data_IF_242520543196
#
_entry.id   IF_242520543196
#
_cell.length_a   1.000
_cell.length_b   1.000
_cell.length_c   1.000
_cell.angle_alpha   90.00
_cell.angle_beta   90.00
_cell.angle_gamma   90.00
#
_symmetry.space_group_name_H-M   'P 1'
#
loop_
_entity.id
_entity.type
_entity.pdbx_description
1 polymer ?
#
# COMPACT_ATOMS: atom_id res chain seq x y z
N UNK A 1 -7.90 -11.50 13.93
CA UNK A 1 -8.63 -10.52 14.30
C UNK A 1 -7.42 -9.65 14.48
N UNK A 2 -5.98 -10.54 14.87
CA UNK A 2 -4.84 -9.36 15.01
C UNK A 2 -4.12 -9.55 14.10
N UNK A 3 -4.59 -9.68 12.55
CA UNK A 3 -3.73 -9.12 11.37
C UNK A 3 -4.31 -7.84 11.15
N UNK A 4 -5.68 -7.53 11.60
CA UNK A 4 -5.97 -6.09 11.13
C UNK A 4 -5.65 -4.85 12.10
N UNK A 5 -5.24 -5.79 13.46
CA UNK A 5 -4.22 -4.44 14.68
C UNK A 5 -3.34 -4.38 14.06
N UNK A 6 -2.10 -5.26 13.80
CA UNK A 6 -0.91 -5.11 13.39
C UNK A 6 -0.87 -3.94 11.95
N UNK A 7 -1.70 -4.27 11.09
CA UNK A 7 -2.11 -3.35 9.82
C UNK A 7 -2.61 -1.77 10.53
N UNK A 8 -3.31 -1.61 10.82
CA UNK A 8 -3.77 -0.11 11.55
C UNK A 8 -2.84 -0.05 12.36
N UNK A 9 -1.77 -0.17 13.08
CA UNK A 9 -0.53 0.27 13.82
C UNK A 9 0.53 0.57 12.52
N UNK A 10 0.71 -0.22 11.35
CA UNK A 10 1.90 0.31 10.53
C UNK A 10 1.28 1.32 9.58
N UNK A 11 -0.26 1.72 9.22
CA UNK A 11 -0.82 2.71 8.90
C UNK A 11 -0.09 4.08 9.77
N UNK A 12 -0.64 3.76 10.54
CA UNK A 12 -0.54 4.90 11.67
C UNK A 12 1.05 5.69 11.57
N UNK A 13 2.10 4.15 11.53
CA UNK A 13 3.44 4.45 11.99
C UNK A 13 4.20 5.24 10.76
N UNK A 14 3.45 5.05 9.55
CA UNK A 14 3.61 5.12 8.12
C UNK A 14 3.26 6.81 7.92
N UNK A 15 1.95 6.93 8.45
CA UNK A 15 1.46 7.90 8.54
C UNK A 15 2.39 9.10 9.19
N UNK A 16 2.65 8.89 10.63
CA UNK A 16 3.72 9.49 11.04
C UNK A 16 4.77 9.76 10.92
N UNK A 17 5.45 8.51 10.04
CA UNK A 17 6.67 8.72 9.66
C UNK A 17 6.55 9.95 7.98
N UNK A 18 5.68 9.68 6.90
CA UNK A 18 5.20 10.08 6.49
C UNK A 18 5.42 11.81 6.70
N UNK A 19 5.01 12.17 7.62
CA UNK A 19 4.46 13.86 8.01
C UNK A 19 5.60 14.21 8.44
N UNK A 20 6.64 13.32 9.25
CA UNK A 20 7.82 13.58 9.91
C UNK A 20 8.70 14.11 9.47
N UNK A 21 9.10 12.27 8.76
CA UNK A 21 10.67 12.66 7.52
C UNK A 21 10.32 12.83 6.32
N UNK A 22 9.54 12.33 5.78
CA UNK A 22 9.62 12.93 3.63
C UNK A 22 9.13 13.69 4.04
N UNK A 23 8.29 14.62 4.62
CA UNK A 23 7.77 15.81 4.67
C UNK A 23 9.30 16.81 4.34
N UNK A 24 10.21 15.95 5.48
CA UNK A 24 11.91 16.75 5.28
C UNK A 24 12.85 16.58 4.48
N UNK A 25 12.71 15.36 4.32
CA UNK A 25 13.54 14.84 2.61
C UNK A 25 12.60 15.03 1.65
N UNK A 26 12.33 16.25 1.27
CA UNK A 26 11.77 16.35 0.12
C UNK A 26 12.93 16.98 -0.90
N UNK A 27 13.20 15.76 -1.67
CA UNK A 27 14.43 15.72 -2.63
C UNK A 27 13.47 16.03 -4.14
N UNK A 28 14.14 17.59 -4.72
CA UNK A 28 13.56 17.30 -5.65
C UNK A 28 11.83 18.10 -5.42
N UNK A 29 11.52 18.49 -4.35
CA UNK A 29 10.25 19.00 -4.15
C UNK A 29 8.70 17.93 -4.02
N UNK A 30 9.26 16.46 -4.47
CA UNK A 30 8.33 15.57 -4.47
C UNK A 30 8.31 14.65 -2.89
N UNK A 31 7.30 14.20 -2.64
CA UNK A 31 7.97 13.27 -1.12
C UNK A 31 7.01 11.90 -2.13
N UNK A 32 7.90 10.55 -1.68
CA UNK A 32 7.31 9.64 -1.50
C UNK A 32 5.61 9.13 -0.99
N UNK A 33 5.31 8.22 -1.70
CA UNK A 33 3.86 8.38 -1.09
C UNK A 33 3.46 6.68 0.09
N UNK A 34 3.94 6.72 1.16
CA UNK A 34 4.26 5.62 2.06
C UNK A 34 3.14 5.11 2.35
N UNK A 35 1.66 5.81 2.12
CA UNK A 35 0.67 5.43 2.43
C UNK A 35 -0.18 4.51 1.05
N UNK A 36 0.30 5.31 0.19
CA UNK A 36 0.09 4.20 -1.03
C UNK A 36 0.58 3.13 -1.24
N UNK A 37 2.05 2.60 -0.70
CA UNK A 37 2.68 1.45 -0.61
C UNK A 37 2.10 0.82 0.52
N UNK A 38 1.43 1.26 1.62
CA UNK A 38 1.08 0.20 3.23
C UNK A 38 -0.40 0.00 2.60
N UNK A 39 -1.29 0.91 1.51
CA UNK A 39 -2.34 0.53 1.12
C UNK A 39 -2.54 -0.63 -0.08
N UNK A 40 -1.02 -0.55 -0.43
CA UNK A 40 -1.10 -1.85 -1.48
C UNK A 40 -0.47 -3.23 -1.06
N UNK A 41 0.28 -2.82 -0.07
CA UNK A 41 0.40 -4.26 1.05
C UNK A 41 -0.91 -4.35 1.48
N UNK A 42 -1.50 -4.04 1.79
CA UNK A 42 -2.54 -4.18 2.83
C UNK A 42 -4.06 -4.86 2.01
N UNK A 43 -4.01 -4.44 0.57
CA UNK A 43 -4.78 -4.80 -0.25
C UNK A 43 -4.18 -6.30 -0.57
N UNK A 44 -2.91 -6.92 -1.41
CA UNK A 44 -1.93 -7.86 -1.56
C UNK A 44 -1.65 -8.46 -0.96
N UNK A 45 -1.91 -8.54 0.74
CA UNK A 45 -1.72 -9.51 1.88
C UNK A 45 -2.81 -9.87 2.13
N UNK A 46 -3.65 -8.96 2.57
CA UNK A 46 -5.35 -9.21 3.20
C UNK A 46 -6.91 -9.07 2.31
N UNK A 47 -6.63 -8.94 1.28
CA UNK A 47 -7.31 -8.86 0.03
C UNK A 47 -8.23 -7.39 -0.07
N UNK A 48 -9.34 -7.85 -0.87
CA UNK A 48 -9.87 -6.42 -0.98
C UNK A 48 -10.86 -5.33 -0.24
N UNK A 49 -11.64 -5.91 0.80
CA UNK A 49 -11.85 -5.46 1.89
C UNK A 49 -10.88 -4.72 2.85
N UNK A 50 -9.76 -5.33 2.85
CA UNK A 50 -9.07 -5.02 3.97
C UNK A 50 -8.24 -3.98 3.02
N UNK A 51 -7.90 -3.97 1.93
CA UNK A 51 -7.26 -2.80 1.49
C UNK A 51 -7.88 -1.53 1.06
N UNK A 52 -9.15 -1.67 0.81
CA UNK A 52 -10.26 -0.66 0.38
C UNK A 52 -10.46 0.12 2.28
N UNK A 53 -10.46 -0.53 3.16
CA UNK A 53 -10.56 0.13 4.38
C UNK A 53 -9.06 0.67 4.79
N UNK A 54 -8.19 -0.18 4.73
CA UNK A 54 -6.59 0.71 4.97
C UNK A 54 -6.35 2.02 3.97
N UNK A 55 -6.96 2.05 2.43
CA UNK A 55 -6.72 3.62 2.08
C UNK A 55 -8.36 3.94 1.95
N UNK A 56 -9.52 3.82 2.65
CA UNK A 56 -9.65 4.95 3.18
C UNK A 56 -9.16 6.02 4.36
N UNK A 57 -9.12 4.84 5.09
CA UNK A 57 -8.07 5.56 7.04
C UNK A 57 -7.24 6.59 5.95
N UNK A 58 -6.56 5.65 5.11
CA UNK A 58 -4.71 6.76 4.82
C UNK A 58 -5.22 7.89 4.04
N UNK A 59 -6.35 7.98 2.71
CA UNK A 59 -6.86 8.93 2.04
C UNK A 59 -7.53 9.95 3.34
N UNK A 60 -7.94 10.05 4.29
CA UNK A 60 -8.75 10.08 5.32
C UNK A 60 -7.27 11.31 6.10
N UNK A 61 -6.31 10.68 6.09
CA UNK A 61 -5.57 11.18 6.87
C UNK A 61 -4.69 12.24 6.40
N UNK A 62 -4.45 11.86 4.63
CA UNK A 62 -4.25 12.76 3.56
C UNK A 62 -4.52 14.04 3.44
N UNK A 63 -6.01 14.01 3.28
CA UNK A 63 -7.39 14.75 3.26
C UNK A 63 -7.72 15.96 4.56
N UNK A 64 -7.27 15.48 5.76
CA UNK A 64 -6.93 16.04 6.84
C UNK A 64 -5.65 17.00 6.94
N UNK A 65 -4.94 16.39 6.87
CA UNK A 65 -3.33 17.29 6.63
C UNK A 65 -2.53 18.15 5.63
N UNK A 66 -2.80 17.26 4.51
CA UNK A 66 -2.69 17.68 3.07
C UNK A 66 -3.63 18.50 2.14
N UNK A 67 -4.64 18.49 2.04
CA UNK A 67 -5.59 18.84 0.89
C UNK A 67 -7.04 19.90 1.37
N UNK A 68 -6.80 20.74 0.52
CA UNK A 68 -8.07 21.56 0.87
C UNK A 68 -9.37 21.41 1.12
N UNK A 69 -9.31 20.12 -0.29
CA UNK A 69 -10.57 19.68 -0.46
C UNK A 69 -10.74 18.42 0.19
N UNK A 70 -11.60 17.76 1.18
CA UNK A 70 -12.22 16.36 1.90
C UNK A 70 -12.52 15.85 0.93
N UNK A 71 -11.92 14.36 0.99
CA UNK A 71 -12.73 13.26 -0.01
C UNK A 71 -12.34 12.18 -1.61
N UNK A 72 -11.66 13.53 -2.07
CA UNK A 72 -10.61 13.48 -3.05
C UNK A 72 -9.76 11.99 -2.56
N UNK A 73 -8.68 12.69 -2.14
CA UNK A 73 -7.92 11.48 -1.73
C UNK A 73 -8.42 10.30 -0.82
N UNK A 74 -9.66 10.32 0.19
CA UNK A 74 -10.53 9.11 0.62
C UNK A 74 -10.64 8.03 -1.14
N UNK A 75 -11.10 8.33 -1.78
CA UNK A 75 -11.83 7.82 -3.11
C UNK A 75 -10.74 7.49 -3.98
N UNK A 76 -9.51 8.48 -4.22
CA UNK A 76 -8.16 7.77 -5.24
C UNK A 76 -8.12 6.55 -4.28
N UNK A 77 -7.37 6.56 -3.04
CA UNK A 77 -6.78 5.37 -1.82
C UNK A 77 -7.67 4.54 -1.92
N UNK A 78 -8.85 4.63 -1.60
CA UNK A 78 -10.17 4.09 -1.40
C UNK A 78 -10.63 2.54 -2.75
N UNK A 79 -10.05 3.39 -4.04
CA UNK A 79 -10.11 2.91 -5.48
C UNK A 79 -8.85 1.59 -5.89
N UNK A 80 -7.68 2.46 -5.34
CA UNK A 80 -6.17 1.49 -5.27
C UNK A 80 -6.22 0.77 -4.48
N UNK A 81 -6.52 0.35 -3.58
CA UNK A 81 -6.89 -0.21 -2.35
C UNK A 81 -7.65 -1.44 -2.49
N UNK A 82 -8.98 -0.94 -3.23
CA UNK A 82 -9.91 -2.16 -3.56
C UNK A 82 -9.29 -2.97 -4.89
N UNK A 83 -8.60 -2.28 -6.10
CA UNK A 83 -7.90 -2.49 -7.07
C UNK A 83 -6.77 -3.52 -6.99
N UNK A 84 -5.80 -3.35 -5.90
CA UNK A 84 -4.86 -4.06 -5.57
C UNK A 84 -5.35 -4.95 -5.02
N UNK A 85 -6.10 -5.09 -4.02
CA UNK A 85 -6.93 -6.03 -3.18
C UNK A 85 -7.47 -7.49 -4.03
N UNK A 86 -8.02 -6.71 -4.85
CA UNK A 86 -8.46 -7.98 -5.93
C UNK A 86 -7.63 -9.21 -6.26
N UNK A 87 -6.43 -8.40 -5.88
CA UNK A 87 -5.02 -9.67 -6.48
C UNK A 87 -4.59 -10.25 -5.72
N UNK A 88 -4.89 -10.10 -4.41
CA UNK A 88 -4.56 -11.36 -2.91
C UNK A 88 -4.54 -12.56 -3.64
N UNK A 89 -5.23 -12.95 -4.44
CA UNK A 89 -5.70 -14.36 -4.89
C UNK A 89 -4.02 -15.13 -5.66
N UNK A 90 -3.69 -14.13 -5.53
CA UNK A 90 -2.13 -14.24 -6.74
C UNK A 90 -1.15 -13.55 -5.84
N UNK A 91 -1.05 -13.59 -4.61
CA UNK A 91 -0.35 -13.22 -4.13
C UNK A 91 0.76 -14.47 -3.42
N UNK A 92 1.93 -14.31 -3.14
CA UNK A 92 2.79 -15.51 -3.51
C UNK A 92 3.87 -15.10 -2.12
N UNK A 93 3.96 -15.69 -1.16
CA UNK A 93 4.41 -15.12 0.21
C UNK A 93 6.45 -14.31 0.08
N UNK A 94 6.82 -15.67 -0.87
CA UNK A 94 8.13 -15.43 -1.06
C UNK A 94 8.38 -14.75 -2.43
N UNK A 95 7.97 -14.27 -3.16
CA UNK A 95 7.97 -13.59 -4.10
C UNK A 95 7.77 -11.72 -4.24
N UNK A 96 9.04 -11.21 -4.10
CA UNK A 96 9.27 -9.87 -3.60
C UNK A 96 8.43 -9.15 -5.32
N UNK A 97 8.90 -9.23 -6.12
CA UNK A 97 8.47 -8.89 -7.27
C UNK A 97 6.99 -8.52 -7.14
N UNK A 98 5.77 -9.38 -6.97
CA UNK A 98 4.34 -8.98 -7.20
C UNK A 98 4.04 -7.92 -6.35
N UNK A 99 4.06 -7.79 -5.07
CA UNK A 99 3.86 -6.70 -4.04
C UNK A 99 5.01 -5.23 -4.52
N UNK A 100 5.90 -5.37 -4.94
CA UNK A 100 6.77 -4.34 -5.90
C UNK A 100 5.95 -3.48 -7.21
N UNK A 101 5.46 -4.56 -7.79
CA UNK A 101 4.43 -4.27 -9.30
C UNK A 101 3.44 -3.48 -8.28
N UNK A 102 2.28 -4.34 -7.63
CA UNK A 102 1.41 -3.27 -7.27
C UNK A 102 1.42 -2.15 -6.65
N UNK A 103 2.47 -2.12 -5.95
CA UNK A 103 2.92 -0.90 -5.17
C UNK A 103 2.92 0.24 -6.46
N UNK A 104 3.93 -0.20 -7.63
CA UNK A 104 3.98 0.65 -8.59
C UNK A 104 2.84 1.10 -9.42
N UNK A 105 2.03 0.10 -9.75
CA UNK A 105 0.84 0.21 -10.25
C UNK A 105 -0.10 1.29 -9.45
N UNK A 106 -0.20 1.09 -8.50
CA UNK A 106 -0.92 1.46 -7.50
C UNK A 106 -0.61 3.31 -7.31
N UNK A 107 0.70 3.55 -7.55
CA UNK A 107 1.47 4.93 -7.06
C UNK A 107 0.80 5.92 -8.60
N UNK A 108 1.30 4.62 -9.74
CA UNK A 108 0.29 5.01 -11.40
C UNK A 108 -0.45 6.05 -11.45
N UNK A 109 -1.80 4.99 -10.76
CA UNK A 109 -2.82 4.90 -10.94
C UNK A 109 -3.20 6.15 -9.70
N UNK A 110 -2.47 6.52 -8.30
CA UNK A 110 -2.62 7.42 -7.92
C UNK A 110 -2.22 9.21 -8.22
N UNK A 111 -1.13 9.08 -9.13
CA UNK A 111 -0.58 10.29 -9.83
C UNK A 111 -1.37 10.84 -10.91
N UNK A 112 -1.86 9.87 -11.78
CA UNK A 112 -3.27 9.86 -12.82
C UNK A 112 -4.44 10.19 -12.47
N UNK A 113 -4.84 9.90 -11.86
CA UNK A 113 -6.21 9.93 -10.87
C UNK A 113 -6.80 11.43 -9.83
N UNK A 114 -4.97 11.79 -9.44
CA UNK A 114 -4.88 12.97 -8.89
C UNK A 114 -4.77 14.17 -9.42
N UNK A 115 -4.01 13.83 -10.89
CA UNK A 115 -4.37 15.08 -11.94
C UNK A 115 -5.33 15.02 -12.53
N UNK A 116 -6.16 14.29 -13.22
CA UNK A 116 -7.82 14.07 -13.70
C UNK A 116 -8.51 15.27 -12.56
N UNK A 117 -8.93 14.65 -11.17
CA UNK A 117 -9.77 15.36 -10.32
C UNK A 117 -9.04 16.93 -9.71
N UNK A 118 -7.54 17.00 -9.83
CA UNK A 118 -7.09 18.20 -9.18
C UNK A 118 -6.89 19.18 -10.17
N UNK A 119 -6.32 18.87 -11.62
CA UNK A 119 -5.77 19.59 -12.84
C UNK A 119 -6.90 19.63 -13.94
N UNK A 120 -7.10 18.67 -14.77
CA UNK A 120 -7.95 18.56 -15.71
C UNK A 120 -9.38 19.29 -15.55
N UNK A 121 -9.69 19.14 -14.13
CA UNK A 121 -11.21 19.93 -13.85
C UNK A 121 -10.93 21.00 -13.57
N UNK A 122 -9.78 22.13 -13.33
CA UNK A 122 -9.50 23.11 -12.96
C UNK A 122 -9.21 23.89 -14.45
N UNK A 123 -9.06 23.11 -15.71
CA UNK A 123 -8.90 23.11 -16.84
C UNK A 123 -6.98 23.27 -17.50
N UNK A 124 -6.36 22.81 -16.25
CA UNK A 124 -4.87 23.41 -16.77
C UNK A 124 -4.50 21.78 -17.56
N UNK A 125 -3.90 21.87 -18.42
CA UNK A 125 -3.78 20.88 -19.56
C UNK A 125 -2.34 20.89 -19.85
N UNK A 126 -1.26 21.27 -18.51
CA UNK A 126 0.19 20.61 -18.64
C UNK A 126 0.23 19.28 -18.73
N UNK A 127 -0.57 17.94 -19.02
CA UNK A 127 -0.41 16.64 -18.26
C UNK A 127 1.31 16.48 -18.48
N UNK A 128 2.15 16.94 -19.46
CA UNK A 128 3.39 16.28 -19.94
C UNK A 128 4.59 16.85 -18.84
N UNK A 129 4.35 18.00 -18.24
CA UNK A 129 5.15 18.61 -16.90
C UNK A 129 5.04 17.69 -15.63
N UNK A 130 3.77 17.11 -15.60
CA UNK A 130 2.97 16.78 -14.37
C UNK A 130 3.83 15.22 -14.71
N UNK A 131 3.58 14.61 -15.56
CA UNK A 131 3.68 13.19 -15.71
C UNK A 131 5.87 13.39 -15.42
N UNK A 132 6.34 14.07 -16.16
CA UNK A 132 7.68 14.26 -15.91
C UNK A 132 8.23 14.80 -14.86
N UNK A 133 8.32 15.55 -14.44
CA UNK A 133 8.44 15.98 -13.26
C UNK A 133 7.56 16.06 -11.65
N UNK A 134 7.03 15.21 -11.67
CA UNK A 134 5.93 14.62 -10.22
C UNK A 134 6.14 13.22 -10.19
N UNK A 135 5.32 12.06 -11.52
CA UNK A 135 5.12 10.97 -11.49
C UNK A 135 6.13 10.31 -11.19
N UNK A 136 6.84 10.30 -12.42
CA UNK A 136 8.09 9.88 -12.87
C UNK A 136 9.29 10.17 -11.39
N UNK A 137 9.74 11.06 -10.35
CA UNK A 137 10.06 10.90 -9.63
C UNK A 137 9.44 10.18 -8.66
N UNK A 138 8.34 10.40 -8.17
CA UNK A 138 7.56 10.23 -6.94
C UNK A 138 7.91 8.25 -6.97
N UNK A 139 7.48 8.33 -8.56
CA UNK A 139 7.46 6.48 -8.45
C UNK A 139 8.40 5.99 -8.16
N UNK A 140 9.69 6.53 -8.45
CA UNK A 140 11.20 6.26 -8.39
C UNK A 140 11.22 5.52 -7.30
N UNK A 141 11.01 6.73 -5.94
CA UNK A 141 11.26 6.70 -4.68
C UNK A 141 10.21 5.80 -4.16
N UNK A 142 8.71 5.80 -4.77
CA UNK A 142 7.75 4.89 -3.96
C UNK A 142 8.26 3.53 -4.46
N UNK A 143 8.79 3.10 -5.39
CA UNK A 143 9.66 1.40 -5.75
C UNK A 143 10.27 1.30 -4.82
N UNK A 144 11.53 2.32 -4.56
CA UNK A 144 12.83 1.80 -3.70
C UNK A 144 12.62 1.34 -2.56
N UNK A 145 11.76 2.89 -1.78
CA UNK A 145 11.05 2.58 -0.27
C UNK A 145 9.93 1.72 0.16
N UNK A 146 9.13 1.18 -1.35
CA UNK A 146 8.38 0.06 -1.23
C UNK A 146 8.78 -0.76 -1.13
N UNK A 147 9.97 -1.58 -1.87
CA UNK A 147 11.10 -2.54 -1.48
C UNK A 147 11.03 -2.29 0.13
N UNK A 148 11.78 -1.65 0.56
CA UNK A 148 12.22 -1.51 2.00
C UNK A 148 11.25 -1.64 3.20
N UNK A 149 10.19 -1.25 2.51
CA UNK A 149 8.62 -1.38 3.51
C UNK A 149 7.92 -2.57 3.34
N UNK A 150 7.74 -3.16 2.42
CA UNK A 150 7.53 -4.43 2.59
C UNK A 150 8.25 -5.35 3.31
N UNK A 151 10.08 -5.43 2.88
CA UNK A 151 10.09 -6.09 3.70
C UNK A 151 10.15 -5.81 5.37
N UNK A 152 9.72 -5.12 5.35
CA UNK A 152 9.74 -4.61 7.18
C UNK A 152 8.67 -5.03 7.43
N UNK A 153 7.61 -4.91 6.63
CA UNK A 153 5.84 -5.30 7.04
C UNK A 153 5.83 -6.92 7.18
N UNK A 154 6.50 -7.42 6.10
CA UNK A 154 6.37 -8.81 6.14
C UNK A 154 7.17 -9.18 7.48
N UNK A 155 8.68 -8.90 7.95
CA UNK A 155 9.36 -9.62 8.85
C UNK A 155 8.34 -9.06 10.30
N UNK A 156 7.74 -7.92 10.45
CA UNK A 156 6.45 -7.60 11.79
C UNK A 156 5.49 -8.87 11.35
N UNK A 157 4.98 -9.32 10.92
CA UNK A 157 3.85 -10.03 10.67
C UNK A 157 4.24 -11.41 10.72
N UNK A 158 5.37 -11.60 10.22
CA UNK A 158 5.76 -12.88 10.45
C UNK A 158 5.93 -13.21 12.25
N UNK A 159 6.48 -12.39 12.66
CA UNK A 159 6.82 -12.12 14.16
C UNK A 159 5.74 -11.98 15.17
N UNK A 160 4.76 -11.21 14.58
CA UNK A 160 3.41 -11.29 15.18
C UNK A 160 2.16 -12.55 15.22
N UNK A 161 2.25 -12.95 13.73
CA UNK A 161 1.69 -14.56 13.68
C UNK A 161 2.79 -15.27 13.18
N UNK A 162 3.38 -15.70 13.91
CA UNK A 162 4.39 -16.86 13.10
C UNK A 162 3.43 -18.55 12.35
N UNK A 163 4.03 -18.91 11.83
CA UNK A 163 3.18 -19.76 10.68
C UNK A 163 3.07 -21.13 11.79
N UNK A 164 1.54 -20.86 11.66
CA UNK A 164 1.14 -22.40 13.06
C UNK A 164 1.83 -23.37 12.35
N UNK A 165 3.01 -24.52 12.91
CA UNK A 165 2.93 -25.51 12.69
C UNK A 165 2.24 -26.54 12.24
N UNK A 166 2.39 -26.94 10.62
CA UNK A 166 1.95 -27.88 10.03
C UNK A 166 2.13 -29.10 10.83
N UNK A 167 0.79 -29.08 11.80
CA UNK A 167 0.76 -30.84 11.76
C UNK A 167 0.53 -31.33 10.92
N UNK A 168 1.46 -32.01 10.16
CA UNK A 168 1.21 -33.28 9.41
C UNK A 168 0.81 -33.82 10.17
N UNK A 169 -0.89 -34.21 9.66
CA UNK A 169 -1.26 -35.28 10.16
C UNK A 169 -1.31 -36.13 9.60
N UNK A 170 0.21 -37.23 10.49
CA UNK A 170 0.15 -38.31 10.69
C UNK A 170 -0.39 -38.92 11.42
N UNK A 171 -1.48 -39.00 10.40
CA UNK A 171 -2.50 -40.41 10.72
C UNK A 171 -1.70 -41.42 11.03
N UNK A 172 -1.53 -41.67 12.14
CA UNK A 172 -0.91 -43.49 12.18
C UNK A 172 -1.96 -44.50 12.35
N UNK A 173 -1.96 -45.06 10.98
CA UNK A 173 -2.97 -46.08 10.70
C UNK A 173 -2.76 -46.45 11.94
N UNK A 174 -3.53 -47.37 12.22
CA UNK A 174 -3.66 -48.31 13.11
C UNK A 174 -3.87 -49.33 12.13
N UNK A 175 -2.45 -50.25 12.14
CA UNK A 175 -2.32 -51.33 11.61
C UNK A 175 -3.01 -52.65 11.83
N UNK A 176 -4.17 -52.52 10.70
CA UNK A 176 -5.08 -53.49 10.79
C UNK A 176 -4.04 -54.92 10.58
N UNK A 177 -3.84 -56.02 11.48
CA UNK A 177 -3.41 -57.39 11.17
C UNK A 177 -2.53 -57.37 11.71
N UNK A 178 -2.21 -58.37 12.92
CA UNK A 178 -2.67 -59.34 13.87
C UNK A 178 -2.85 -59.65 14.97
#
# INVERSE_FOLDING_TARGET
>A
MKNYVSMFVMIIVGFILQTTLFRHLRIAGVSPNILVILTAIAGTMYGQYCGLFTGVISGLFVDMMFSSIIGVNIFIYAVIGFIIGMTNKMYIEDDLIFPTMTIAIGDIIYGVLFYVLKFLLRGRLRITDYLINTIIPELIYTIILGVIVFKFAHWMDRKLNPPEPVHLGVETKPDDEQ
#
